data_IF_844034803721
#
_entry.id   IF_844034803721
#
_cell.length_a   1.000
_cell.length_b   1.000
_cell.length_c   1.000
_cell.angle_alpha   90.00
_cell.angle_beta   90.00
_cell.angle_gamma   90.00
#
_symmetry.space_group_name_H-M   'P 1'
#
loop_
_entity.id
_entity.type
_entity.pdbx_description
1 polymer ?
#
# COMPACT_ATOMS: atom_id res chain seq x y z
N UNK A 1 52.21 -10.78 15.40
CA UNK A 1 50.50 -11.30 15.32
C UNK A 1 50.52 -12.48 14.05
N UNK A 2 49.93 -13.25 14.89
CA UNK A 2 49.89 -14.66 13.76
C UNK A 2 48.73 -13.73 12.65
N UNK A 3 49.56 -14.07 11.17
CA UNK A 3 48.70 -13.72 9.95
C UNK A 3 47.53 -14.38 9.97
N UNK A 4 46.87 -15.44 10.50
CA UNK A 4 45.61 -15.88 10.42
C UNK A 4 44.93 -15.24 11.29
N UNK A 5 45.45 -14.54 12.49
CA UNK A 5 44.76 -13.78 13.49
C UNK A 5 44.62 -12.18 13.29
N UNK A 6 45.44 -11.92 12.41
CA UNK A 6 45.41 -10.93 11.24
C UNK A 6 43.91 -10.61 10.53
N UNK A 7 43.98 -11.80 9.76
CA UNK A 7 42.97 -12.05 8.55
C UNK A 7 41.61 -12.43 9.58
N UNK A 8 41.48 -12.93 10.41
CA UNK A 8 39.62 -12.63 10.93
C UNK A 8 39.42 -11.51 11.47
N UNK A 9 40.54 -11.14 11.90
CA UNK A 9 40.16 -9.69 12.49
C UNK A 9 39.72 -9.21 11.56
N UNK A 10 40.27 -8.75 10.24
CA UNK A 10 39.87 -7.88 9.00
C UNK A 10 38.54 -8.68 8.45
N UNK A 11 38.57 -9.87 8.36
CA UNK A 11 37.29 -10.08 7.67
C UNK A 11 35.69 -9.74 8.69
N UNK A 12 36.07 -10.00 10.31
CA UNK A 12 35.32 -9.37 11.22
C UNK A 12 34.80 -8.38 10.76
N UNK A 13 35.55 -6.93 10.86
CA UNK A 13 35.75 -5.39 10.87
C UNK A 13 34.99 -5.54 9.13
N UNK A 14 35.53 -6.42 8.57
CA UNK A 14 34.56 -5.62 7.02
C UNK A 14 33.56 -6.31 6.67
N UNK A 15 32.72 -7.66 7.90
CA UNK A 15 31.51 -7.82 7.83
C UNK A 15 30.68 -6.72 8.86
N UNK A 16 31.37 -6.44 10.00
CA UNK A 16 30.41 -5.16 11.08
C UNK A 16 30.42 -4.11 10.21
N UNK A 17 31.14 -3.80 9.48
CA UNK A 17 31.77 -2.14 8.38
C UNK A 17 30.19 -2.22 7.05
N UNK A 18 29.99 -3.49 7.04
CA UNK A 18 29.14 -4.07 5.86
C UNK A 18 27.73 -3.65 6.17
N UNK A 19 27.36 -4.17 7.93
CA UNK A 19 26.47 -4.39 8.08
C UNK A 19 25.80 -3.07 8.59
N UNK A 20 27.01 -2.14 9.32
CA UNK A 20 26.98 -0.67 9.65
C UNK A 20 26.81 -0.06 8.64
N UNK A 21 27.17 -0.14 7.25
CA UNK A 21 26.73 0.98 6.30
C UNK A 21 25.37 0.39 5.44
N UNK A 22 25.16 -0.74 5.82
CA UNK A 22 23.69 -1.06 5.60
C UNK A 22 22.70 -0.62 6.27
N UNK A 23 22.99 -0.43 7.41
CA UNK A 23 22.29 0.24 8.24
C UNK A 23 22.05 1.46 7.98
N UNK A 24 23.28 2.10 8.07
CA UNK A 24 23.25 3.70 7.73
C UNK A 24 22.70 4.18 6.55
N UNK A 25 22.73 3.54 5.48
CA UNK A 25 22.08 3.20 4.25
C UNK A 25 20.73 3.59 4.46
N UNK A 26 20.23 2.65 5.22
CA UNK A 26 18.59 2.69 5.18
C UNK A 26 18.13 3.13 6.39
N UNK A 27 19.02 4.09 7.55
CA UNK A 27 18.57 4.69 8.77
C UNK A 27 18.19 6.11 8.11
N UNK A 28 18.68 6.42 7.35
CA UNK A 28 18.74 8.09 6.73
C UNK A 28 18.18 8.55 5.78
N UNK A 29 16.76 7.24 5.37
CA UNK A 29 15.98 7.79 4.73
C UNK A 29 14.83 8.51 5.32
N UNK A 30 14.66 8.00 6.19
CA UNK A 30 13.13 8.94 7.18
C UNK A 30 12.85 9.22 8.56
N UNK A 31 14.04 9.14 9.30
CA UNK A 31 13.89 9.78 10.50
C UNK A 31 13.66 11.23 11.09
N UNK A 32 13.15 11.94 9.76
CA UNK A 32 13.02 13.27 10.63
C UNK A 32 11.11 14.24 10.26
N UNK A 33 10.71 13.73 9.23
CA UNK A 33 9.58 14.16 8.54
C UNK A 33 8.08 13.24 8.77
N UNK A 34 7.49 12.84 9.51
CA UNK A 34 6.30 12.30 9.26
C UNK A 34 5.18 12.26 8.37
N UNK A 35 4.64 10.96 7.66
CA UNK A 35 3.48 11.40 6.58
C UNK A 35 2.22 11.84 6.52
N UNK A 36 2.30 12.87 5.88
CA UNK A 36 0.73 13.84 5.76
C UNK A 36 -0.42 12.81 5.47
N UNK A 37 -1.25 13.29 6.50
CA UNK A 37 -2.16 12.36 6.16
C UNK A 37 -3.07 12.63 3.96
N UNK A 38 -3.74 11.86 4.27
CA UNK A 38 -4.13 11.58 3.02
C UNK A 38 -3.47 12.02 1.39
N UNK A 39 -2.43 12.27 1.38
CA UNK A 39 -1.35 12.62 -0.22
C UNK A 39 -0.23 11.25 0.18
N UNK A 40 -0.02 11.42 -0.88
CA UNK A 40 1.52 10.12 -1.34
C UNK A 40 2.46 11.29 -1.66
N UNK A 41 3.62 10.47 -0.84
CA UNK A 41 4.50 10.99 -0.65
C UNK A 41 5.84 10.39 -1.42
N UNK A 42 6.89 10.74 -2.22
CA UNK A 42 7.94 10.27 -2.83
C UNK A 42 9.22 9.83 -1.33
N UNK A 43 9.15 8.05 -1.30
CA UNK A 43 9.90 7.51 -0.35
C UNK A 43 10.91 6.98 -0.90
N UNK A 44 11.08 6.79 -2.21
CA UNK A 44 12.09 6.48 -3.17
C UNK A 44 13.21 6.87 -4.34
N UNK A 45 13.86 6.86 -5.01
CA UNK A 45 14.32 7.08 -6.27
C UNK A 45 14.34 5.45 -7.03
N UNK A 46 14.23 4.74 -6.39
CA UNK A 46 13.94 3.51 -7.13
C UNK A 46 12.65 3.18 -7.98
N UNK A 47 13.37 2.37 -8.71
CA UNK A 47 12.05 2.02 -9.95
C UNK A 47 11.79 0.06 -9.77
N UNK A 48 10.51 0.36 -8.33
CA UNK A 48 10.25 -1.04 -8.29
C UNK A 48 9.77 -1.90 -9.29
N UNK A 49 8.95 -1.17 -10.56
CA UNK A 49 7.93 -1.68 -11.86
C UNK A 49 8.97 -2.70 -12.53
N UNK A 50 8.43 -3.79 -12.85
CA UNK A 50 9.39 -4.27 -14.23
C UNK A 50 9.32 -3.02 -15.24
N UNK A 51 10.61 -3.44 -16.21
CA UNK A 51 11.13 -2.75 -17.15
C UNK A 51 10.32 -2.23 -18.12
N UNK A 52 9.35 -1.15 -18.13
CA UNK A 52 8.90 -0.37 -19.38
C UNK A 52 7.76 -0.24 -18.88
N UNK A 53 7.38 -0.64 -17.30
CA UNK A 53 5.79 -0.46 -16.66
C UNK A 53 5.95 0.76 -15.59
N UNK A 54 4.74 0.50 -15.06
CA UNK A 54 4.26 1.94 -13.75
C UNK A 54 3.69 0.18 -12.95
N UNK A 55 3.98 -0.08 -11.76
CA UNK A 55 3.13 -0.54 -10.69
C UNK A 55 1.93 0.26 -9.67
N UNK A 56 1.02 0.00 -9.64
CA UNK A 56 0.30 0.39 -8.64
C UNK A 56 -0.41 -0.66 -7.41
N UNK A 57 0.06 -0.82 -6.18
CA UNK A 57 0.43 -1.87 -5.34
C UNK A 57 -0.83 -1.44 -4.57
N UNK A 58 -1.83 -1.92 -3.65
CA UNK A 58 -2.97 -1.72 -2.60
C UNK A 58 -2.57 -2.88 -1.64
N UNK A 59 -2.49 -2.33 -0.54
CA UNK A 59 -2.54 -3.34 0.93
C UNK A 59 -4.01 -2.89 1.15
N UNK A 60 -4.51 -4.16 1.90
CA UNK A 60 -5.78 -3.69 2.23
C UNK A 60 -6.38 -5.01 3.38
N UNK A 61 -7.51 -4.85 3.25
CA UNK A 61 -7.95 -6.41 4.50
C UNK A 61 -9.93 -6.24 3.96
N UNK A 62 -10.65 -6.99 3.71
CA UNK A 62 -12.16 -7.51 2.94
C UNK A 62 -12.57 -5.60 4.26
N UNK A 63 -13.15 -6.36 5.16
CA UNK A 63 -14.19 -4.89 5.66
C UNK A 63 -13.41 -3.97 6.54
N UNK A 64 -12.10 -3.49 5.68
CA UNK A 64 -11.86 -2.06 5.63
C UNK A 64 -12.33 -0.67 5.52
N UNK A 65 -12.87 -0.50 5.83
CA UNK A 65 -13.41 0.77 5.54
C UNK A 65 -12.96 1.95 4.91
N UNK A 66 -11.60 2.07 4.82
CA UNK A 66 -10.72 3.01 4.50
C UNK A 66 -10.20 2.39 3.20
N UNK A 67 -9.97 0.98 2.95
CA UNK A 67 -9.89 0.61 1.50
C UNK A 67 -11.26 0.37 0.91
N UNK A 68 -12.15 -0.02 1.32
CA UNK A 68 -13.85 -0.14 0.81
C UNK A 68 -14.00 1.66 0.23
N UNK A 69 -13.85 2.84 0.84
CA UNK A 69 -13.65 3.83 0.61
C UNK A 69 -12.62 4.46 -0.89
N UNK A 70 -11.40 4.43 -0.50
CA UNK A 70 -10.07 4.33 -1.75
C UNK A 70 -10.68 3.04 -2.74
N UNK A 71 -11.28 2.02 -2.95
CA UNK A 71 -10.97 0.85 -4.03
C UNK A 71 -11.87 1.91 -5.01
N UNK A 72 -13.00 3.04 -4.51
CA UNK A 72 -13.92 3.19 -5.91
C UNK A 72 -12.77 4.11 -6.58
N UNK A 73 -12.20 5.00 -5.94
CA UNK A 73 -10.83 6.02 -6.76
C UNK A 73 -10.37 5.31 -7.91
N UNK A 74 -9.69 3.89 -6.81
CA UNK A 74 -8.82 3.15 -7.64
C UNK A 74 -9.46 2.84 -8.73
N UNK A 75 -10.30 2.35 -8.56
CA UNK A 75 -11.65 1.83 -9.86
C UNK A 75 -11.40 3.07 -11.14
N UNK A 76 -11.86 4.14 -10.87
CA UNK A 76 -12.24 5.42 -11.42
C UNK A 76 -10.92 5.87 -12.20
N UNK A 77 -9.91 5.23 -11.67
CA UNK A 77 -8.54 5.71 -12.50
C UNK A 77 -8.04 4.45 -13.08
N UNK A 78 -7.87 3.26 -12.53
CA UNK A 78 -7.36 2.03 -13.09
C UNK A 78 -8.04 1.48 -14.52
N UNK A 79 -9.58 1.81 -14.50
CA UNK A 79 -10.20 1.63 -15.19
C UNK A 79 -10.07 1.92 -17.45
N UNK A 80 -9.17 3.24 -16.93
CA UNK A 80 -8.19 3.57 -17.87
C UNK A 80 -7.05 2.58 -18.58
N UNK A 81 -6.52 2.16 -17.79
CA UNK A 81 -5.54 1.07 -18.18
C UNK A 81 -5.53 0.00 -18.38
N UNK A 82 -6.67 -0.47 -18.06
CA UNK A 82 -7.13 -2.29 -18.33
C UNK A 82 -8.44 -2.48 -17.89
N UNK A 83 -8.72 -3.56 -18.09
CA UNK A 83 -9.89 -4.37 -17.49
C UNK A 83 -10.24 -4.86 -15.95
N UNK A 84 -10.72 -4.13 -14.67
CA UNK A 84 -10.87 -4.83 -13.75
C UNK A 84 -11.82 -5.33 -13.13
N UNK A 85 -11.61 -6.89 -12.68
CA UNK A 85 -12.20 -7.76 -12.50
C UNK A 85 -12.51 -7.07 -10.74
N UNK A 86 -13.81 -7.38 -10.29
CA UNK A 86 -14.98 -7.45 -8.88
C UNK A 86 -15.28 -7.26 -8.63
N UNK A 87 -15.97 -7.61 -7.33
CA UNK A 87 -17.12 -7.85 -6.29
C UNK A 87 -17.58 -6.60 -5.56
N UNK A 88 -18.72 -6.45 -5.78
CA UNK A 88 -19.17 -5.40 -4.81
C UNK A 88 -19.62 -5.81 -3.05
N UNK A 89 -19.03 -5.03 -2.45
CA UNK A 89 -18.95 -5.04 -1.32
C UNK A 89 -19.30 -4.52 -0.31
N UNK A 90 -19.50 -4.45 0.67
CA UNK A 90 -19.39 -3.34 2.57
C UNK A 90 -18.59 -3.73 3.25
N UNK A 91 -17.72 -2.66 3.89
CA UNK A 91 -16.75 -3.07 4.93
C UNK A 91 -17.38 -3.75 6.19
N UNK A 92 -16.66 -4.16 7.37
CA UNK A 92 -17.00 -4.74 8.55
C UNK A 92 -18.18 -4.18 9.01
N UNK A 93 -19.31 -4.87 9.14
CA UNK A 93 -20.68 -4.25 9.88
C UNK A 93 -20.32 -3.61 11.30
N UNK A 94 -19.14 -4.27 12.17
CA UNK A 94 -18.94 -4.19 13.89
C UNK A 94 -17.79 -3.31 13.43
N UNK A 95 -17.22 -2.20 12.31
CA UNK A 95 -16.06 -1.47 12.66
C UNK A 95 -16.91 -0.27 12.64
N UNK A 96 -16.08 0.92 12.96
CA UNK A 96 -16.96 2.64 12.83
C UNK A 96 -15.65 3.22 11.72
N UNK A 97 -16.57 3.52 10.27
CA UNK A 97 -17.36 3.59 10.20
C UNK A 97 -18.01 2.31 9.43
N UNK A 98 -18.92 2.37 9.75
CA UNK A 98 -19.56 0.40 9.19
C UNK A 98 -20.76 0.36 8.00
N UNK A 99 -20.31 -0.41 7.48
CA UNK A 99 -20.79 -0.85 5.82
C UNK A 99 -20.97 -0.09 5.04
N UNK A 100 -19.23 0.73 5.18
CA UNK A 100 -18.95 1.64 4.12
C UNK A 100 -19.10 0.42 2.78
N UNK A 101 -19.84 1.16 1.31
CA UNK A 101 -19.70 0.13 0.30
C UNK A 101 -17.97 0.07 -0.48
N UNK A 102 -17.77 -0.41 -1.17
CA UNK A 102 -16.46 -0.27 -1.65
C UNK A 102 -16.38 -1.78 -2.47
N UNK A 103 -15.51 -2.00 -3.37
CA UNK A 103 -15.23 -3.01 -4.29
C UNK A 103 -14.06 -4.06 -3.59
N UNK A 104 -14.11 -5.15 -4.19
CA UNK A 104 -13.53 -6.17 -3.59
C UNK A 104 -12.32 -6.27 -5.04
N UNK A 105 -11.53 -5.99 -5.36
CA UNK A 105 -10.72 -6.57 -6.73
C UNK A 105 -9.87 -7.60 -6.75
N UNK A 106 -10.17 -8.42 -8.27
CA UNK A 106 -10.50 -10.31 -7.67
C UNK A 106 -9.28 -10.40 -8.97
N UNK A 107 -8.91 -9.43 -9.82
CA UNK A 107 -7.86 -9.26 -10.82
C UNK A 107 -7.81 -8.00 -12.11
N UNK A 108 -6.58 -7.50 -12.24
CA UNK A 108 -6.55 -6.61 -13.29
C UNK A 108 -6.16 -7.42 -14.56
N UNK A 109 -6.46 -6.54 -15.44
CA UNK A 109 -5.93 -7.26 -17.21
C UNK A 109 -5.08 -6.05 -17.69
N UNK A 110 -3.77 -5.63 -17.91
CA UNK A 110 -3.12 -4.45 -18.02
C UNK A 110 -3.64 -4.79 -19.66
N UNK A 111 -4.14 -2.80 -20.16
CA UNK A 111 -4.07 -2.94 -21.78
C UNK A 111 -2.86 -1.72 -21.81
N UNK A 112 -2.60 -1.59 -20.87
CA UNK A 112 -1.03 -0.32 -20.55
C UNK A 112 0.40 -0.58 -20.67
N UNK A 113 1.15 0.53 -19.91
CA UNK A 113 2.29 0.76 -19.09
C UNK A 113 1.88 0.24 -17.44
N UNK A 114 0.59 0.26 -16.78
CA UNK A 114 0.22 0.23 -16.06
C UNK A 114 0.29 -1.32 -15.45
N UNK A 115 0.00 -1.58 -13.96
CA UNK A 115 -0.02 -3.20 -13.55
C UNK A 115 -0.68 -2.51 -12.43
N UNK A 116 -1.28 -3.54 -11.96
CA UNK A 116 -2.00 -3.35 -10.58
C UNK A 116 -1.97 -4.51 -9.76
N UNK A 117 -1.48 -4.63 -8.71
CA UNK A 117 -1.68 -5.80 -7.74
C UNK A 117 -2.28 -5.08 -6.24
N UNK A 118 -2.66 -6.43 -5.81
CA UNK A 118 -3.44 -5.99 -4.45
C UNK A 118 -3.37 -7.17 -3.65
N UNK A 119 -3.53 -7.00 -2.27
CA UNK A 119 -3.42 -7.83 -1.54
C UNK A 119 -4.32 -7.34 -0.18
N UNK A 120 -5.08 -8.71 -0.30
CA UNK A 120 -6.31 -8.38 1.16
C UNK A 120 -6.03 -9.17 2.45
N UNK A 121 -4.99 -9.14 3.70
CA UNK A 121 -4.15 -9.55 4.58
C UNK A 121 -5.39 -10.00 5.21
N UNK A 122 -6.04 -9.29 5.90
CA UNK A 122 -7.46 -9.96 6.58
C UNK A 122 -8.81 -10.40 6.64
N UNK A 123 -9.50 -11.08 7.07
CA UNK A 123 -10.99 -11.54 6.61
C UNK A 123 -12.00 -10.51 7.21
N UNK A 124 -13.24 -9.95 6.63
CA UNK A 124 -14.44 -9.33 7.09
C UNK A 124 -14.06 -8.50 8.51
N UNK A 125 -14.16 -9.69 9.35
CA UNK A 125 -14.09 -8.92 10.41
C UNK A 125 -12.46 -8.61 11.49
N UNK A 126 -11.64 -8.85 10.78
CA UNK A 126 -10.38 -8.89 11.40
C UNK A 126 -9.73 -9.48 12.72
N UNK A 127 -10.36 -11.00 12.45
CA UNK A 127 -10.04 -12.11 13.60
C UNK A 127 -9.62 -12.82 13.00
N UNK A 128 -9.38 -13.14 11.36
CA UNK A 128 -8.58 -13.83 10.75
C UNK A 128 -7.70 -13.07 9.65
N UNK A 129 -7.29 -14.48 8.99
CA UNK A 129 -6.32 -13.79 7.75
C UNK A 129 -7.37 -14.20 6.82
N UNK A 130 -7.17 -13.61 5.27
CA UNK A 130 -7.88 -13.31 3.77
C UNK A 130 -8.07 -14.99 4.15
N UNK A 131 -7.70 -16.06 4.53
CA UNK A 131 -8.49 -17.35 3.65
C UNK A 131 -9.02 -17.95 4.95
N UNK A 132 -8.93 -17.22 6.44
CA UNK A 132 -10.22 -17.53 7.71
C UNK A 132 -9.10 -18.66 8.59
N UNK A 133 -8.20 -18.16 8.27
CA UNK A 133 -7.15 -18.92 9.41
C UNK A 133 -7.23 -17.68 10.81
N UNK A 134 -7.66 -18.31 12.36
CA UNK A 134 -8.08 -17.39 12.95
C UNK A 134 -6.16 -16.54 13.29
N UNK A 135 -6.75 -15.49 13.58
CA UNK A 135 -5.14 -14.51 14.13
C UNK A 135 -6.09 -14.40 15.71
N UNK A 136 -5.12 -14.09 16.80
CA UNK A 136 -4.77 -13.26 17.75
C UNK A 136 -5.25 -12.09 17.63
N UNK A 137 -5.71 -11.05 18.15
CA UNK A 137 -5.63 -9.67 18.09
C UNK A 137 -4.08 -8.93 18.14
N UNK A 138 -3.64 -9.19 19.33
CA UNK A 138 -2.14 -9.26 19.76
C UNK A 138 -0.85 -9.33 18.54
N UNK A 139 -1.49 -10.17 17.46
CA UNK A 139 -0.87 -10.78 16.18
C UNK A 139 -1.08 -9.92 14.68
N UNK A 140 -1.94 -9.20 14.82
CA UNK A 140 -2.27 -8.94 14.07
C UNK A 140 -1.26 -8.37 12.68
N UNK A 141 -0.39 -7.56 13.26
CA UNK A 141 0.61 -6.75 12.62
C UNK A 141 1.33 -7.93 12.09
N UNK A 142 2.14 -9.27 13.08
CA UNK A 142 2.97 -9.70 12.63
C UNK A 142 2.35 -10.39 11.36
N UNK A 143 1.25 -11.46 11.62
CA UNK A 143 0.68 -12.26 10.83
C UNK A 143 0.51 -11.54 9.53
N UNK A 144 -0.59 -10.30 9.63
CA UNK A 144 -0.22 -9.27 8.20
C UNK A 144 0.94 -9.44 7.47
N UNK A 145 1.96 -8.75 8.00
CA UNK A 145 3.21 -8.46 7.57
C UNK A 145 3.75 -9.33 7.08
N UNK A 146 3.51 -11.16 7.65
CA UNK A 146 4.08 -12.75 6.54
C UNK A 146 3.26 -12.50 5.63
N UNK A 147 2.14 -12.70 5.48
CA UNK A 147 0.77 -12.72 4.56
C UNK A 147 1.14 -11.69 3.35
N UNK A 148 1.09 -10.57 4.10
CA UNK A 148 1.90 -9.43 2.65
C UNK A 148 3.13 -9.91 2.08
N UNK A 149 3.75 -10.40 2.36
CA UNK A 149 4.94 -10.50 1.43
C UNK A 149 4.89 -12.32 0.86
N UNK A 150 4.21 -12.95 1.48
CA UNK A 150 3.69 -14.32 0.62
C UNK A 150 3.09 -14.24 -0.27
N UNK A 151 1.70 -13.26 -0.47
CA UNK A 151 1.16 -12.68 -1.64
C UNK A 151 1.74 -11.77 -2.63
N UNK A 152 2.64 -10.82 -2.45
CA UNK A 152 3.13 -9.67 -3.07
C UNK A 152 4.64 -10.98 -4.11
N UNK A 153 5.12 -11.72 -3.23
CA UNK A 153 6.09 -12.74 -3.63
C UNK A 153 5.56 -13.42 -4.61
N UNK A 154 4.21 -14.00 -4.42
CA UNK A 154 3.07 -14.98 -5.31
C UNK A 154 3.01 -14.39 -6.73
N UNK A 155 3.01 -12.62 -6.57
CA UNK A 155 2.42 -12.05 -7.75
C UNK A 155 3.36 -11.50 -8.48
N UNK A 156 4.76 -11.87 -7.82
CA UNK A 156 5.97 -11.87 -8.68
C UNK A 156 6.51 -10.21 -8.37
N UNK A 157 6.01 -9.63 -7.20
CA UNK A 157 6.23 -8.15 -6.76
C UNK A 157 7.75 -8.35 -6.33
N UNK A 158 8.84 -7.61 -6.49
CA UNK A 158 10.24 -7.42 -6.18
C UNK A 158 10.12 -7.37 -4.00
N UNK A 159 10.82 -7.75 -3.31
CA UNK A 159 10.26 -7.98 -1.72
C UNK A 159 10.45 -6.67 -1.30
N UNK A 160 11.40 -5.64 -1.64
CA UNK A 160 11.37 -3.85 -1.49
C UNK A 160 9.84 -3.57 -1.52
N UNK A 161 8.75 -3.92 -2.03
CA UNK A 161 7.07 -3.50 -2.35
C UNK A 161 6.84 -3.85 -0.74
N UNK A 162 6.75 -5.38 -0.53
CA UNK A 162 6.00 -5.46 0.80
C UNK A 162 7.16 -4.73 2.21
N UNK A 163 8.38 -4.79 2.03
CA UNK A 163 8.97 -3.96 3.25
C UNK A 163 9.05 -2.76 3.08
N UNK A 164 8.66 -1.77 2.13
CA UNK A 164 8.76 -0.76 2.22
C UNK A 164 7.26 0.04 2.14
N UNK A 165 5.84 -0.74 2.10
CA UNK A 165 4.74 -1.07 2.75
C UNK A 165 4.38 -0.88 4.40
N UNK A 166 5.22 -1.97 4.95
CA UNK A 166 5.35 -2.69 6.13
C UNK A 166 6.00 -1.23 6.92
N UNK A 167 6.93 -1.18 6.39
CA UNK A 167 8.05 0.36 7.57
C UNK A 167 7.19 1.40 6.94
N UNK A 168 6.12 1.92 6.26
CA UNK A 168 5.10 2.72 6.49
C UNK A 168 4.36 3.09 7.17
N UNK A 169 4.42 1.96 7.45
CA UNK A 169 2.73 1.37 7.87
C UNK A 169 3.39 1.21 9.90
N UNK A 170 3.95 0.52 9.79
CA UNK A 170 4.42 0.09 11.43
C UNK A 170 5.38 0.87 11.67
N UNK A 171 6.42 1.75 10.97
CA UNK A 171 7.36 2.53 12.44
C UNK A 171 7.26 3.87 11.56
N UNK A 172 6.83 4.29 10.43
CA UNK A 172 6.93 5.68 9.91
C UNK A 172 5.63 6.63 10.62
N UNK A 173 5.37 7.85 11.43
CA UNK A 173 4.57 8.31 12.71
C UNK A 173 3.56 9.04 11.23
N UNK A 174 2.31 9.25 11.15
CA UNK A 174 1.43 10.34 10.62
C UNK A 174 1.68 11.39 11.56
N UNK A 175 1.69 12.34 10.66
CA UNK A 175 1.98 13.65 11.33
C UNK A 175 1.01 13.97 12.42
N UNK A 176 -0.30 14.08 11.79
CA UNK A 176 -1.61 14.26 12.82
C UNK A 176 -1.97 13.17 13.60
N UNK A 177 -1.16 12.31 13.83
CA UNK A 177 -1.56 11.06 14.72
C UNK A 177 -0.41 11.04 15.90
N UNK A 178 0.39 11.61 14.99
CA UNK A 178 2.28 10.86 16.06
C UNK A 178 2.63 9.65 16.12
N UNK A 179 2.17 8.87 15.72
CA UNK A 179 1.76 7.17 15.65
C UNK A 179 2.14 6.83 14.14
N UNK A 180 2.27 5.69 13.82
CA UNK A 180 2.28 4.77 12.51
C UNK A 180 0.88 4.47 11.82
N UNK A 181 0.36 4.13 10.75
CA UNK A 181 -0.61 3.98 10.57
C UNK A 181 -1.16 2.84 10.76
N UNK A 182 -0.66 1.54 11.35
CA UNK A 182 -0.83 0.18 11.85
C UNK A 182 -1.34 0.42 13.55
N UNK A 183 -0.50 1.42 14.25
CA UNK A 183 -0.49 1.43 15.60
C UNK A 183 -1.78 2.98 15.87
N UNK A 184 -2.11 3.99 14.73
CA UNK A 184 -3.52 4.48 15.89
C UNK A 184 -4.98 4.11 15.39
N UNK A 185 -5.18 2.46 14.56
CA UNK A 185 -6.05 2.40 14.15
C UNK A 185 -6.84 1.08 15.82
N UNK A 186 -7.54 0.38 16.22
CA UNK A 186 -8.09 -0.11 16.96
C UNK A 186 -8.94 -1.26 16.66
N UNK A 187 -8.56 -2.97 16.62
CA UNK A 187 -6.95 -3.38 17.11
C UNK A 187 -5.90 -2.76 16.55
N UNK A 188 -4.43 -2.74 16.83
CA UNK A 188 -3.54 -2.09 15.87
C UNK A 188 -3.07 -3.61 15.19
N UNK A 189 -3.25 -3.03 13.97
CA UNK A 189 -3.22 -4.33 12.38
C UNK A 189 -2.98 -3.11 11.27
N UNK A 190 -2.33 -4.19 10.02
CA UNK A 190 -1.96 -3.11 8.66
C UNK A 190 -3.36 -2.50 8.24
N UNK A 191 -3.35 -1.53 8.26
CA UNK A 191 -4.44 -0.65 8.12
C UNK A 191 -4.80 -0.63 6.52
N UNK A 192 -4.08 0.24 5.79
CA UNK A 192 -4.32 0.37 4.34
C UNK A 192 -3.11 1.49 3.76
N UNK A 193 -2.43 0.94 2.58
CA UNK A 193 -1.59 1.30 1.97
C UNK A 193 -2.08 1.13 -0.23
N UNK A 194 -1.70 2.22 -0.26
CA UNK A 194 -1.13 2.52 -2.20
C UNK A 194 0.39 2.73 -2.12
N UNK A 195 1.10 2.14 -2.54
CA UNK A 195 2.27 2.55 -2.94
C UNK A 195 2.43 2.38 -4.72
N UNK A 196 2.87 3.28 -5.32
CA UNK A 196 2.75 3.63 -6.76
C UNK A 196 4.38 3.71 -7.05
N UNK A 197 5.02 3.00 -7.95
CA UNK A 197 6.28 2.33 -8.36
C UNK A 197 6.30 2.78 -10.31
N UNK A 198 7.37 3.72 -10.50
CA UNK A 198 7.74 3.44 -11.96
C UNK A 198 9.36 4.22 -12.18
N UNK A 199 9.83 4.37 -13.57
CA UNK A 199 11.43 4.68 -13.50
C UNK A 199 11.50 6.37 -13.37
N UNK A 200 10.64 7.10 -12.43
CA UNK A 200 11.01 8.45 -11.28
C UNK A 200 11.01 8.02 -10.09
N UNK A 201 10.65 6.67 -9.57
CA UNK A 201 10.67 6.48 -7.85
C UNK A 201 9.63 6.24 -7.71
N UNK A 202 9.77 5.34 -6.47
CA UNK A 202 8.85 5.24 -5.61
C UNK A 202 7.50 6.21 -4.74
N UNK A 203 6.44 6.06 -4.60
CA UNK A 203 5.83 6.61 -3.82
C UNK A 203 4.54 6.09 -3.44
N UNK A 204 4.00 6.43 -1.88
CA UNK A 204 3.22 6.05 -1.20
C UNK A 204 2.44 6.92 -0.28
N UNK A 205 1.05 6.27 0.32
CA UNK A 205 0.34 6.69 1.23
C UNK A 205 -0.25 5.40 1.86
N UNK A 206 -0.91 6.12 3.17
CA UNK A 206 -0.99 4.82 4.41
C UNK A 206 -1.85 5.49 5.28
N UNK A 207 -2.93 6.16 4.63
CA UNK A 207 -4.21 6.58 5.23
C UNK A 207 -5.33 7.14 4.21
N UNK A 208 -6.07 7.51 4.68
CA UNK A 208 -7.34 7.50 3.95
C UNK A 208 -6.75 8.67 3.06
N UNK A 209 -7.06 8.31 1.64
CA UNK A 209 -7.38 9.53 0.56
C UNK A 209 -8.77 9.82 0.07
N UNK A 210 -10.11 8.82 0.47
CA UNK A 210 -11.35 9.67 0.15
C UNK A 210 -11.70 8.93 2.16
N UNK A 211 -12.57 10.17 3.05
CA UNK A 211 -13.44 9.79 3.86
C UNK A 211 -14.19 8.88 4.05
N UNK A 212 -14.32 7.68 4.60
CA UNK A 212 -14.90 6.54 4.44
C UNK A 212 -16.70 7.01 4.82
N UNK A 213 -16.70 8.11 5.76
CA UNK A 213 -18.29 8.50 6.35
C UNK A 213 -18.53 9.36 5.27
N UNK A 214 -18.43 9.89 4.22
CA UNK A 214 -18.90 10.23 3.02
C UNK A 214 -19.89 9.25 2.30
N UNK A 215 -19.33 8.01 2.62
CA UNK A 215 -20.18 6.85 1.43
C UNK A 215 -21.54 6.07 2.34
N UNK A 216 -21.43 6.66 3.87
CA UNK A 216 -22.39 5.69 5.00
C UNK A 216 -23.61 6.09 4.43
N UNK A 217 -24.59 4.88 4.25
CA UNK A 217 -26.13 4.43 3.83
C UNK A 217 -26.03 4.69 2.34
N UNK A 218 -25.25 4.62 1.82
CA UNK A 218 -25.52 4.40 0.40
C UNK A 218 -24.92 2.26 0.11
N UNK A 219 -25.48 2.46 -1.16
CA UNK A 219 -25.34 0.97 -1.66
C UNK A 219 -23.61 0.91 -2.82
N UNK A 220 -23.49 -0.13 -2.75
CA UNK A 220 -22.17 -0.38 -3.88
C UNK A 220 -22.64 -0.08 -5.19
N UNK A 221 -23.44 -0.48 -5.23
CA UNK A 221 -24.45 -0.51 -6.53
C UNK A 221 -24.70 0.70 -6.91
N UNK A 222 -25.06 1.77 -6.17
CA UNK A 222 -25.33 2.84 -5.93
C UNK A 222 -24.09 4.42 -6.39
N UNK A 223 -23.37 3.59 -5.55
CA UNK A 223 -22.02 4.46 -5.63
C UNK A 223 -21.22 4.02 -6.96
N UNK A 224 -21.30 3.13 -7.77
CA UNK A 224 -20.82 2.34 -8.69
C UNK A 224 -21.58 3.12 -10.34
N UNK A 225 -22.84 3.14 -9.76
CA UNK A 225 -23.55 3.96 -10.89
C UNK A 225 -23.45 5.63 -10.83
N UNK A 226 -23.27 6.39 -9.89
CA UNK A 226 -23.08 7.58 -9.50
C UNK A 226 -21.53 7.85 -9.30
N UNK A 227 -20.05 7.71 -9.79
CA UNK A 227 -19.12 7.79 -9.26
C UNK A 227 -18.97 9.09 -9.24
N UNK A 228 -19.16 9.93 -10.84
CA UNK A 228 -19.11 11.14 -10.80
C UNK A 228 -20.23 12.15 -9.63
N UNK A 229 -20.84 11.86 -9.28
CA UNK A 229 -21.54 12.45 -7.83
C UNK A 229 -20.81 13.11 -6.78
N UNK A 230 -18.98 11.91 -6.92
CA UNK A 230 -18.66 11.99 -5.21
C UNK A 230 -17.80 12.62 -5.34
N UNK A 231 -17.54 14.09 -5.41
CA UNK A 231 -16.17 14.80 -5.52
C UNK A 231 -14.74 14.18 -5.36
N UNK A 232 -14.67 13.69 -4.03
CA UNK A 232 -13.58 13.14 -3.08
C UNK A 232 -13.49 12.04 -3.62
N UNK A 233 -14.57 11.26 -4.30
CA UNK A 233 -14.05 9.53 -4.99
C UNK A 233 -12.62 10.75 -6.40
N UNK A 234 -13.26 11.41 -7.39
CA UNK A 234 -13.03 12.10 -8.00
C UNK A 234 -11.73 12.98 -8.14
N UNK A 235 -11.30 13.68 -6.78
CA UNK A 235 -10.13 14.16 -6.14
C UNK A 235 -9.76 13.09 -5.87
N UNK A 236 -9.66 12.06 -5.49
CA UNK A 236 -8.66 11.04 -5.19
C UNK A 236 -8.27 9.99 -6.13
N UNK A 237 -8.83 9.79 -7.33
CA UNK A 237 -8.77 9.36 -8.40
C UNK A 237 -7.83 10.15 -9.26
N UNK A 238 -8.04 11.26 -9.49
CA UNK A 238 -6.64 12.51 -9.91
C UNK A 238 -5.55 12.32 -9.45
N UNK A 239 -5.67 12.20 -7.71
CA UNK A 239 -4.51 12.12 -7.01
C UNK A 239 -3.67 10.45 -7.30
N UNK A 240 -4.11 9.66 -7.31
CA UNK A 240 -3.92 8.25 -8.31
C UNK A 240 -3.07 8.87 -9.33
N UNK A 241 -4.30 9.58 -10.22
CA UNK A 241 -3.78 9.44 -11.78
C UNK A 241 -2.42 10.43 -11.71
N UNK A 242 -2.22 11.54 -10.86
CA UNK A 242 -1.34 12.05 -10.64
C UNK A 242 0.08 11.75 -10.45
N UNK A 243 0.00 10.88 -9.39
CA UNK A 243 0.99 10.09 -9.06
C UNK A 243 1.53 9.26 -9.81
N UNK A 244 0.90 8.04 -10.76
CA UNK A 244 1.32 7.54 -11.58
C UNK A 244 1.58 7.96 -12.46
N UNK A 245 1.77 9.33 -13.01
CA UNK A 245 2.05 9.85 -13.87
C UNK A 245 3.46 10.31 -13.53
N UNK A 246 3.85 10.98 -12.32
CA UNK A 246 4.93 11.63 -11.63
C UNK A 246 6.17 10.26 -11.82
N UNK A 247 5.25 9.07 -11.17
CA UNK A 247 6.49 7.67 -11.03
C UNK A 247 6.51 7.61 -12.10
N UNK A 248 5.80 7.75 -13.60
CA UNK A 248 5.89 7.22 -14.91
C UNK A 248 7.54 7.68 -15.40
N UNK A 249 7.81 8.65 -15.32
CA UNK A 249 8.51 10.16 -15.81
C UNK A 249 8.81 9.98 -17.17
N UNK A 250 9.60 9.36 -17.78
CA UNK A 250 10.16 8.86 -19.04
C UNK A 250 8.55 8.11 -19.79
N UNK A 251 7.58 7.56 -19.28
CA UNK A 251 6.71 6.34 -19.61
C UNK A 251 5.19 7.56 -19.60
N UNK A 252 5.20 8.90 -19.46
CA UNK A 252 4.05 9.39 -19.14
C UNK A 252 3.68 10.01 -20.10
N UNK A 253 3.58 10.05 -21.12
CA UNK A 253 3.59 9.94 -22.94
C UNK A 253 2.57 8.93 -23.14
N UNK A 254 2.70 7.77 -22.03
CA UNK A 254 2.17 6.29 -22.88
C UNK A 254 0.90 6.10 -21.64
N UNK A 255 0.85 6.54 -20.51
CA UNK A 255 -0.30 7.00 -20.10
C UNK A 255 -1.73 7.69 -20.38
N UNK A 256 -2.85 7.01 -20.38
CA UNK A 256 -4.12 7.56 -21.01
C UNK A 256 -4.45 8.67 -19.79
N UNK A 257 -4.69 10.02 -20.70
CA UNK A 257 -5.20 11.22 -19.91
C UNK A 257 -6.71 11.24 -19.81
#
# INVERSE_FOLDING_TARGET
MNKKILGIIVAVIVIIAGIAAYELFFSKIAMAQGIPAGRFIKISNEDLAPSGKIIVVEQSWYGCPVGAAASWAIYDVLKNYGNLSYELHYSDPDHSPANIPGLIFTGFKSTSVVEFYVAYVYNEYLNASYNGTPIPQNQLIQVGEQILKEEYAQMGLPPQVAQLIIQYETQIPVINYGKPSALYVKPPHLNFAILISGPNGTYIVTTPIVNPTILEGYSPQYVLSHLDQFPQIIQAARMIQNTILEAAGPLATECPT
#
